data_IF_222973670810
#
_entry.id   IF_222973670810
#
_cell.length_a   1.000
_cell.length_b   1.000
_cell.length_c   1.000
_cell.angle_alpha   90.00
_cell.angle_beta   90.00
_cell.angle_gamma   90.00
#
_symmetry.space_group_name_H-M   'P 1'
#
loop_
_entity.id
_entity.type
_entity.pdbx_description
1 polymer ?
#
# COMPACT_ATOMS: atom_id res chain seq x y z
N UNK A 1 14.70 -4.44 -26.50
CA UNK A 1 15.68 -5.87 -25.59
C UNK A 1 14.65 -6.66 -25.11
N UNK A 2 14.82 -7.75 -25.69
CA UNK A 2 13.93 -8.60 -25.30
C UNK A 2 14.97 -9.19 -23.67
N UNK A 3 14.18 -8.44 -22.43
CA UNK A 3 14.63 -9.23 -21.01
C UNK A 3 14.29 -10.94 -20.97
N UNK A 4 15.28 -11.57 -21.54
CA UNK A 4 14.59 -13.39 -21.08
C UNK A 4 14.97 -13.17 -19.40
N UNK A 5 13.54 -13.76 -19.04
CA UNK A 5 13.65 -13.81 -17.74
C UNK A 5 13.56 -15.00 -17.76
N UNK A 6 15.28 -14.44 -16.79
CA UNK A 6 15.75 -15.87 -16.18
C UNK A 6 14.61 -16.41 -15.00
N UNK A 7 14.52 -17.72 -15.39
CA UNK A 7 13.61 -18.40 -14.33
C UNK A 7 14.49 -18.79 -12.98
N UNK A 8 14.74 -17.53 -12.48
CA UNK A 8 15.15 -17.40 -10.95
C UNK A 8 13.89 -18.81 -10.28
N UNK A 9 14.52 -19.63 -10.02
CA UNK A 9 13.86 -20.58 -9.62
C UNK A 9 14.31 -20.59 -7.77
N UNK A 10 13.53 -19.29 -7.13
CA UNK A 10 13.83 -19.60 -5.41
C UNK A 10 13.73 -20.99 -4.55
N UNK A 11 14.38 -21.03 -3.96
CA UNK A 11 14.00 -22.25 -2.80
C UNK A 11 12.67 -22.01 -2.18
N UNK A 12 12.35 -23.44 -1.42
CA UNK A 12 11.03 -22.54 0.05
C UNK A 12 11.77 -22.39 1.26
N UNK A 13 11.58 -20.87 1.47
CA UNK A 13 11.99 -20.58 2.92
C UNK A 13 11.18 -20.84 4.11
N UNK A 14 11.99 -20.47 5.58
CA UNK A 14 11.12 -20.63 6.51
C UNK A 14 10.67 -19.18 6.84
N UNK A 15 10.30 -19.50 8.02
CA UNK A 15 9.52 -18.12 8.56
C UNK A 15 10.93 -16.72 9.28
N UNK A 16 10.93 -16.27 8.24
CA UNK A 16 11.88 -14.97 8.02
C UNK A 16 11.78 -13.68 9.26
N UNK A 17 11.10 -14.08 10.50
CA UNK A 17 10.57 -13.34 11.17
C UNK A 17 12.41 -12.66 12.10
N UNK A 18 13.17 -13.29 12.36
CA UNK A 18 13.86 -13.66 13.21
C UNK A 18 15.56 -13.30 12.07
N UNK A 19 15.64 -13.05 10.94
CA UNK A 19 16.21 -12.74 10.23
C UNK A 19 16.69 -10.84 9.98
N UNK A 20 17.99 -10.79 10.18
CA UNK A 20 18.16 -8.80 10.29
C UNK A 20 17.60 -8.30 9.09
N UNK A 21 17.27 -9.05 7.43
CA UNK A 21 17.17 -8.69 6.79
C UNK A 21 15.24 -8.20 6.35
N UNK A 22 14.89 -9.43 6.80
CA UNK A 22 13.56 -9.25 6.94
C UNK A 22 12.62 -8.59 8.50
N UNK A 23 13.34 -8.09 9.27
CA UNK A 23 13.46 -6.97 10.41
C UNK A 23 13.40 -5.85 9.20
N UNK A 24 14.55 -5.35 8.65
CA UNK A 24 14.27 -4.41 8.23
C UNK A 24 13.62 -3.97 7.22
N UNK A 25 13.40 -5.07 6.42
CA UNK A 25 12.31 -4.80 5.08
C UNK A 25 10.88 -4.58 5.97
N UNK A 26 10.43 -5.22 7.01
CA UNK A 26 9.26 -5.08 7.50
C UNK A 26 9.36 -3.39 8.29
N UNK A 27 10.25 -3.01 8.32
CA UNK A 27 10.47 -1.84 9.05
C UNK A 27 9.99 -0.48 7.79
N UNK A 28 10.89 -1.35 6.98
CA UNK A 28 10.68 0.12 5.25
C UNK A 28 9.51 -0.16 4.84
N UNK A 29 8.42 -1.19 5.07
CA UNK A 29 7.25 -1.72 4.54
C UNK A 29 6.28 -1.14 5.27
N UNK A 30 6.07 -1.07 6.65
CA UNK A 30 5.43 -0.32 7.64
C UNK A 30 5.03 0.92 7.80
N UNK A 31 5.72 1.56 7.35
CA UNK A 31 5.78 3.21 6.43
C UNK A 31 4.39 3.15 6.15
N UNK A 32 3.98 2.30 5.28
CA UNK A 32 2.89 2.52 4.51
C UNK A 32 1.62 2.51 5.12
N UNK A 33 1.42 2.09 6.41
CA UNK A 33 0.57 1.92 7.33
C UNK A 33 0.78 2.90 8.71
N UNK A 34 1.96 3.77 8.29
CA UNK A 34 2.66 4.86 9.36
C UNK A 34 1.24 6.32 9.39
N UNK A 35 0.77 7.19 10.78
CA UNK A 35 -0.05 8.33 10.71
C UNK A 35 0.75 8.97 9.69
N UNK A 36 2.23 9.29 10.29
CA UNK A 36 2.71 10.40 9.56
C UNK A 36 3.27 10.07 7.92
N UNK A 37 3.08 8.72 7.37
CA UNK A 37 3.47 8.66 5.87
C UNK A 37 4.62 9.37 5.82
N UNK A 38 5.73 8.71 6.15
CA UNK A 38 7.28 8.39 5.69
C UNK A 38 6.96 8.14 4.77
N UNK A 39 8.10 8.57 3.86
CA UNK A 39 8.64 8.53 2.36
C UNK A 39 9.33 6.63 2.24
N UNK A 40 8.41 5.98 1.61
CA UNK A 40 9.29 4.61 1.14
C UNK A 40 10.72 4.74 0.49
N UNK A 41 11.38 4.23 0.57
CA UNK A 41 12.77 3.91 0.02
C UNK A 41 12.53 2.24 -1.02
N UNK A 42 11.80 2.74 -2.00
CA UNK A 42 11.50 1.37 -2.78
C UNK A 42 13.00 0.50 -3.18
N UNK A 43 13.66 1.23 -3.63
CA UNK A 43 15.08 0.97 -4.00
C UNK A 43 15.68 -0.16 -3.11
N UNK A 44 15.27 0.47 -1.90
CA UNK A 44 16.23 -0.76 -0.85
C UNK A 44 15.40 -1.80 -0.45
N UNK A 45 14.03 -1.59 -0.20
CA UNK A 45 13.04 -2.49 0.17
C UNK A 45 13.33 -3.62 -1.18
N UNK A 46 13.55 -3.25 -2.30
CA UNK A 46 13.61 -4.26 -3.56
C UNK A 46 14.55 -4.70 -3.41
N UNK A 47 15.72 -4.00 -2.86
CA UNK A 47 16.89 -4.95 -2.50
C UNK A 47 17.08 -5.93 -1.66
N UNK A 48 16.39 -5.47 -0.29
CA UNK A 48 16.19 -6.23 0.85
C UNK A 48 15.64 -7.57 0.55
N UNK A 49 14.79 -7.96 0.14
CA UNK A 49 13.38 -8.54 -0.44
C UNK A 49 14.19 -9.79 -1.36
N UNK A 50 15.19 -9.36 -2.32
CA UNK A 50 15.91 -9.86 -3.17
C UNK A 50 16.51 -10.98 -2.16
N UNK A 51 17.35 -10.08 -1.16
CA UNK A 51 18.60 -10.55 -0.45
C UNK A 51 18.00 -11.65 0.51
N UNK A 52 16.51 -11.45 0.76
CA UNK A 52 15.87 -12.83 1.80
C UNK A 52 15.64 -14.11 0.83
N UNK A 53 15.04 -13.23 -0.89
CA UNK A 53 14.74 -14.94 -1.84
C UNK A 53 16.10 -15.60 -1.94
N UNK A 54 16.95 -14.80 -2.26
CA UNK A 54 18.46 -15.15 -2.61
C UNK A 54 19.04 -16.23 -1.52
N UNK A 55 19.08 -15.71 -0.65
CA UNK A 55 19.92 -16.01 0.34
C UNK A 55 19.27 -17.57 1.72
N UNK A 56 17.89 -16.76 2.08
CA UNK A 56 16.79 -17.45 3.07
C UNK A 56 16.06 -18.25 2.53
N UNK A 57 15.77 -18.16 0.86
CA UNK A 57 14.57 -18.69 0.62
C UNK A 57 13.25 -18.12 0.39
N UNK A 58 12.14 -18.35 -0.56
CA UNK A 58 10.85 -17.83 -0.78
C UNK A 58 10.25 -18.13 0.58
N UNK A 59 9.66 -16.87 1.16
CA UNK A 59 8.12 -16.70 2.21
C UNK A 59 7.44 -16.02 1.24
N UNK A 60 5.75 -16.24 1.50
CA UNK A 60 4.84 -15.45 1.14
C UNK A 60 5.06 -14.01 1.03
N UNK A 61 5.05 -13.41 2.49
CA UNK A 61 5.31 -12.26 2.86
C UNK A 61 6.06 -11.24 1.93
N UNK A 62 7.41 -11.83 2.27
CA UNK A 62 8.82 -11.23 1.11
C UNK A 62 8.32 -11.06 -0.17
N UNK A 63 7.84 -12.19 -0.56
CA UNK A 63 7.56 -12.08 -2.25
C UNK A 63 6.50 -10.92 -2.60
N UNK A 64 4.88 -10.78 -1.33
CA UNK A 64 4.55 -9.79 -1.58
C UNK A 64 4.96 -7.97 -1.75
N UNK A 65 6.18 -8.56 -1.00
CA UNK A 65 6.94 -6.94 -0.45
C UNK A 65 7.25 -6.50 -1.68
N UNK A 66 8.43 -7.74 -2.61
CA UNK A 66 8.99 -8.10 -3.62
C UNK A 66 7.88 -7.28 -4.82
N UNK A 67 7.09 -7.85 -5.03
CA UNK A 67 6.24 -7.55 -5.96
C UNK A 67 5.49 -6.28 -5.47
N UNK A 68 5.43 -5.47 -4.92
CA UNK A 68 4.72 -4.34 -4.51
C UNK A 68 5.71 -3.68 -5.08
N UNK A 69 7.25 -3.43 -4.32
CA UNK A 69 8.21 -2.72 -4.47
C UNK A 69 9.09 -3.01 -6.27
N UNK A 70 9.14 -3.91 -7.31
CA UNK A 70 8.85 -3.77 -8.18
C UNK A 70 7.73 -3.04 -8.99
N UNK A 71 6.43 -3.53 -8.62
CA UNK A 71 5.22 -2.74 -8.80
C UNK A 71 5.35 -0.99 -8.87
N UNK A 72 6.22 -0.66 -7.84
CA UNK A 72 6.28 0.66 -7.64
C UNK A 72 7.74 1.65 -8.54
N UNK A 73 8.19 0.62 -8.77
CA UNK A 73 9.56 0.87 -9.54
C UNK A 73 9.61 0.49 -11.46
N UNK A 74 8.94 0.13 -11.69
CA UNK A 74 9.22 -0.72 -12.28
C UNK A 74 7.31 -0.57 -13.86
N UNK A 75 6.62 -0.27 -12.81
CA UNK A 75 4.96 0.37 -13.18
C UNK A 75 4.38 -1.06 -13.68
N UNK A 76 4.10 -1.53 -14.80
CA UNK A 76 3.27 -2.65 -15.84
C UNK A 76 4.55 -3.93 -15.20
N UNK A 77 5.01 -3.77 -16.19
CA UNK A 77 6.69 -4.34 -16.21
C UNK A 77 6.75 -5.23 -14.86
N UNK A 78 7.18 -4.28 -13.98
CA UNK A 78 7.12 -4.89 -12.31
C UNK A 78 5.67 -5.94 -11.87
N UNK A 79 4.58 -5.27 -11.87
CA UNK A 79 3.82 -6.05 -11.98
C UNK A 79 3.66 -7.29 -12.38
N UNK A 80 4.16 -7.59 -13.89
CA UNK A 80 4.11 -8.59 -14.60
C UNK A 80 4.88 -9.87 -14.28
N UNK A 81 6.34 -9.09 -13.54
CA UNK A 81 7.47 -9.54 -13.25
C UNK A 81 7.28 -10.74 -11.52
N UNK A 82 6.53 -9.32 -10.47
CA UNK A 82 6.29 -10.13 -9.54
C UNK A 82 5.28 -10.95 -9.22
N UNK A 83 4.33 -11.01 -10.01
CA UNK A 83 3.23 -12.06 -10.59
C UNK A 83 3.37 -13.16 -11.00
N UNK A 84 4.70 -13.26 -11.97
CA UNK A 84 4.58 -14.31 -12.48
C UNK A 84 5.98 -15.16 -11.61
N UNK A 85 6.70 -14.49 -10.63
CA UNK A 85 7.45 -14.86 -9.50
C UNK A 85 6.49 -15.43 -8.35
N UNK A 86 5.44 -14.99 -7.83
CA UNK A 86 4.86 -15.29 -6.80
C UNK A 86 3.87 -16.89 -7.49
N UNK A 87 3.45 -16.63 -8.56
CA UNK A 87 2.49 -17.67 -9.73
C UNK A 87 3.25 -18.96 -9.50
N UNK A 88 4.90 -19.05 -10.15
CA UNK A 88 5.63 -20.12 -10.31
C UNK A 88 5.84 -20.58 -8.55
N UNK A 89 6.18 -19.45 -8.03
CA UNK A 89 6.25 -20.32 -6.06
C UNK A 89 5.07 -21.09 -5.91
N UNK A 90 3.92 -20.23 -5.72
CA UNK A 90 2.85 -21.17 -5.41
C UNK A 90 2.13 -21.96 -6.39
N UNK A 91 2.43 -22.52 -7.30
CA UNK A 91 2.39 -23.63 -8.32
C UNK A 91 3.38 -24.69 -7.89
N UNK A 92 4.55 -24.14 -7.15
CA UNK A 92 5.59 -25.33 -6.98
C UNK A 92 5.53 -25.76 -5.33
N UNK A 93 5.54 -25.00 -4.58
CA UNK A 93 5.69 -24.82 -3.37
C UNK A 93 4.35 -24.42 -2.49
N UNK A 94 3.47 -24.17 -3.21
CA UNK A 94 2.20 -23.46 -2.55
C UNK A 94 2.18 -23.67 -1.05
N UNK A 95 1.64 -24.99 -0.93
CA UNK A 95 1.51 -25.41 0.73
C UNK A 95 2.60 -25.77 1.69
N UNK A 96 3.81 -25.52 1.01
CA UNK A 96 5.33 -25.29 2.04
C UNK A 96 6.03 -23.82 2.46
N UNK A 97 5.27 -22.77 1.37
CA UNK A 97 5.47 -21.62 1.29
C UNK A 97 4.96 -21.06 2.81
N UNK A 98 5.94 -20.51 3.36
CA UNK A 98 5.09 -19.63 4.65
C UNK A 98 4.76 -18.49 4.91
N UNK A 99 3.79 -18.04 5.14
CA UNK A 99 3.16 -18.60 6.78
C UNK A 99 2.15 -19.44 5.84
N UNK A 100 2.07 -20.43 6.54
CA UNK A 100 1.08 -21.77 7.18
C UNK A 100 -0.48 -21.13 6.98
N UNK A 101 -0.69 -20.66 7.74
CA UNK A 101 -1.76 -20.21 8.43
C UNK A 101 -3.05 -19.68 6.94
N UNK A 102 -4.02 -20.29 6.44
CA UNK A 102 -4.85 -19.68 5.29
C UNK A 102 -5.50 -18.43 5.86
N UNK A 103 -5.21 -18.17 6.87
CA UNK A 103 -5.50 -17.05 6.90
C UNK A 103 -4.68 -15.75 6.76
N UNK A 104 -3.72 -15.91 7.29
CA UNK A 104 -2.09 -15.03 7.35
C UNK A 104 -2.16 -15.03 5.47
N UNK A 105 -2.24 -16.01 4.82
CA UNK A 105 -1.93 -16.03 3.93
C UNK A 105 -2.88 -15.44 2.35
N UNK A 106 -4.03 -15.53 3.09
CA UNK A 106 -5.19 -14.58 3.08
C UNK A 106 -5.29 -13.04 3.02
N UNK A 107 -4.55 -12.42 4.40
CA UNK A 107 -4.77 -11.18 4.13
C UNK A 107 -3.38 -10.79 3.71
N UNK A 108 -2.18 -11.45 3.23
CA UNK A 108 -1.00 -10.67 2.90
C UNK A 108 -1.92 -10.67 1.30
N UNK A 109 -2.70 -11.47 0.35
CA UNK A 109 -2.67 -11.39 -0.75
C UNK A 109 -3.96 -10.16 -1.16
N UNK A 110 -4.75 -10.23 -0.09
CA UNK A 110 -5.90 -8.70 0.47
C UNK A 110 -5.08 -7.52 0.53
N UNK A 111 -4.30 -7.66 1.15
CA UNK A 111 -3.15 -6.37 0.79
C UNK A 111 -2.59 -6.18 -0.20
N UNK A 112 -1.90 -6.63 -1.10
CA UNK A 112 -1.55 -6.80 -2.05
C UNK A 112 -2.12 -6.15 -3.18
N UNK A 113 -3.18 -6.89 -3.16
CA UNK A 113 -4.65 -6.72 -4.52
C UNK A 113 -4.88 -4.91 -4.05
N UNK A 114 -5.24 -4.46 -2.63
CA UNK A 114 -5.26 -3.58 -2.16
C UNK A 114 -4.28 -2.33 -3.17
N UNK A 115 -2.82 -2.72 -2.53
CA UNK A 115 -1.92 -1.86 -2.65
C UNK A 115 -1.22 -2.15 -4.22
N UNK A 116 -1.01 -3.05 -5.06
CA UNK A 116 -1.40 -2.84 -6.87
C UNK A 116 -2.17 -1.75 -7.10
N UNK A 117 -3.53 -2.22 -6.62
CA UNK A 117 -4.45 -0.87 -7.27
C UNK A 117 -4.58 0.14 -7.08
N UNK A 118 -3.54 0.51 -6.21
CA UNK A 118 -3.01 1.78 -5.53
C UNK A 118 -2.18 2.22 -6.63
N UNK A 119 -1.57 1.56 -7.10
CA UNK A 119 0.04 1.76 -7.92
C UNK A 119 -0.71 1.84 -9.35
N UNK A 120 -1.37 1.03 -9.46
CA UNK A 120 -1.78 1.42 -11.10
C UNK A 120 -2.77 2.64 -10.97
N UNK A 121 -3.33 3.06 -10.01
CA UNK A 121 -3.89 4.37 -10.42
C UNK A 121 -3.20 5.65 -10.49
N UNK A 122 -2.26 5.25 -10.30
CA UNK A 122 -0.99 6.35 -9.95
C UNK A 122 -0.20 5.80 -11.50
N UNK A 123 -0.35 5.31 -11.92
CA UNK A 123 0.66 5.64 -13.40
C UNK A 123 -0.19 5.69 -14.41
N UNK A 124 0.72 6.96 -15.02
CA UNK A 124 0.74 7.60 -16.42
C UNK A 124 0.21 6.05 -17.59
N UNK A 125 -0.92 6.09 -17.76
CA UNK A 125 -1.24 5.06 -18.82
C UNK A 125 -1.10 5.62 -19.76
N UNK A 126 -0.47 5.24 -21.22
CA UNK A 126 -0.75 5.63 -22.57
C UNK A 126 -1.25 4.67 -23.90
N UNK A 127 -1.48 5.22 -24.77
CA UNK A 127 -1.67 3.66 -25.73
C UNK A 127 -0.50 2.77 -26.00
N UNK A 128 0.56 3.31 -25.82
CA UNK A 128 1.36 2.88 -26.43
C UNK A 128 2.11 1.94 -25.04
N UNK A 129 1.34 1.43 -24.07
CA UNK A 129 1.51 0.75 -23.17
C UNK A 129 0.31 -0.57 -23.30
N UNK A 130 -0.47 -0.79 -24.60
CA UNK A 130 -1.33 -1.42 -24.51
C UNK A 130 -1.11 -2.95 -24.55
N UNK A 131 0.26 -2.96 -25.09
CA UNK A 131 1.13 -4.55 -24.79
C UNK A 131 1.45 -5.01 -23.89
N UNK A 132 2.40 -4.34 -22.70
CA UNK A 132 2.05 -4.07 -21.39
C UNK A 132 1.13 -4.44 -20.56
N UNK A 133 0.03 -3.59 -20.44
CA UNK A 133 -1.39 -3.66 -20.29
C UNK A 133 -2.00 -4.71 -20.18
N UNK A 134 -2.11 -5.08 -21.82
CA UNK A 134 -2.86 -6.76 -21.75
C UNK A 134 -1.83 -7.74 -21.09
N UNK A 135 -0.72 -7.88 -20.84
CA UNK A 135 0.31 -8.65 -20.14
C UNK A 135 0.06 -8.75 -18.92
N UNK A 136 -0.08 -7.57 -18.41
CA UNK A 136 -0.61 -7.82 -16.94
C UNK A 136 -1.90 -7.55 -16.45
N UNK A 137 -2.32 -7.79 -17.19
CA UNK A 137 -4.43 -8.31 -17.25
C UNK A 137 -3.84 -9.92 -17.34
N UNK A 138 -3.49 -10.51 -18.74
CA UNK A 138 -2.82 -11.90 -18.29
C UNK A 138 -2.56 -12.75 -17.68
N UNK A 139 -1.49 -11.78 -16.76
CA UNK A 139 -0.66 -12.15 -15.44
C UNK A 139 -1.75 -12.32 -14.05
N UNK A 140 -2.83 -11.26 -13.84
CA UNK A 140 -3.45 -10.94 -12.79
C UNK A 140 -4.58 -12.04 -13.41
N UNK A 141 -4.62 -12.22 -14.36
CA UNK A 141 -6.05 -13.26 -14.41
C UNK A 141 -5.77 -15.22 -14.06
N UNK A 142 -3.80 -15.50 -14.74
CA UNK A 142 -3.51 -16.82 -14.55
C UNK A 142 -3.10 -17.14 -12.97
N UNK A 143 -2.78 -15.79 -12.11
CA UNK A 143 -2.64 -15.48 -10.80
C UNK A 143 -4.10 -15.89 -10.07
N UNK A 144 -5.19 -15.48 -10.33
CA UNK A 144 -6.36 -15.65 -9.81
C UNK A 144 -6.74 -17.29 -9.80
N UNK A 145 -6.50 -17.64 -11.24
CA UNK A 145 -6.89 -19.10 -10.96
C UNK A 145 -6.12 -19.88 -10.45
N UNK A 146 -4.41 -19.57 -10.01
CA UNK A 146 -3.74 -20.26 -9.25
C UNK A 146 -3.99 -19.87 -7.72
N UNK A 147 -4.38 -18.65 -7.25
CA UNK A 147 -5.05 -18.46 -6.15
C UNK A 147 -6.62 -19.17 -5.32
N UNK A 148 -7.53 -19.29 -6.77
CA UNK A 148 -8.53 -20.22 -6.72
C UNK A 148 -8.79 -21.89 -6.26
N UNK A 149 -7.54 -22.34 -7.59
CA UNK A 149 -7.26 -23.50 -7.06
C UNK A 149 -6.20 -23.82 -5.74
N UNK A 150 -5.62 -22.87 -4.92
CA UNK A 150 -5.36 -23.16 -3.80
C UNK A 150 -6.11 -23.08 -2.46
N UNK A 151 -7.43 -22.91 -2.99
CA UNK A 151 -8.59 -22.26 -1.84
C UNK A 151 -8.09 -21.11 -1.11
N UNK A 152 -7.26 -19.86 -1.78
CA UNK A 152 -6.70 -19.15 -0.99
C UNK A 152 -7.29 -17.74 -1.28
N UNK A 153 -8.18 -16.98 -0.57
CA UNK A 153 -8.71 -15.74 -0.32
C UNK A 153 -9.68 -15.85 -1.58
N UNK A 154 -10.87 -16.60 -1.31
CA UNK A 154 -11.82 -17.28 -2.25
C UNK A 154 -12.61 -15.79 -2.58
N UNK A 155 -12.33 -14.52 -2.29
CA UNK A 155 -13.63 -13.11 -2.26
C UNK A 155 -12.74 -12.68 -3.74
N UNK A 156 -12.14 -13.37 -4.42
CA UNK A 156 -11.76 -12.88 -6.06
C UNK A 156 -10.96 -11.62 -5.44
N UNK A 157 -9.69 -11.32 -4.33
CA UNK A 157 -9.46 -9.97 -4.27
C UNK A 157 -8.43 -9.14 -5.53
N UNK A 158 -8.37 -9.79 -6.42
CA UNK A 158 -7.89 -9.23 -8.31
C UNK A 158 -9.08 -9.02 -9.13
N UNK A 159 -10.05 -9.38 -8.98
CA UNK A 159 -11.52 -8.89 -9.83
C UNK A 159 -11.45 -7.33 -10.33
N UNK A 160 -11.28 -6.42 -9.34
CA UNK A 160 -11.36 -5.26 -9.56
C UNK A 160 -10.43 -4.63 -10.06
N UNK A 161 -9.22 -5.01 -9.82
CA UNK A 161 -7.70 -4.79 -10.43
C UNK A 161 -7.45 -5.41 -11.95
N UNK A 162 -8.08 -6.44 -12.24
CA UNK A 162 -8.35 -6.62 -13.76
C UNK A 162 -9.24 -5.95 -14.62
N UNK A 163 -10.75 -5.59 -13.70
CA UNK A 163 -11.46 -4.94 -14.40
C UNK A 163 -11.34 -3.72 -14.75
N UNK A 164 -10.09 -3.18 -13.85
CA UNK A 164 -9.36 -1.54 -14.05
C UNK A 164 -8.54 -1.87 -15.33
N UNK A 165 -7.78 -2.68 -15.95
CA UNK A 165 -6.88 -2.91 -16.74
C UNK A 165 -7.61 -3.21 -17.90
N UNK A 166 -8.57 -4.09 -18.32
CA UNK A 166 -9.50 -4.39 -18.89
C UNK A 166 -10.00 -2.94 -19.67
N UNK A 167 -10.64 -2.10 -18.72
CA UNK A 167 -11.42 -1.10 -18.99
C UNK A 167 -10.50 -0.08 -20.01
N UNK A 168 -8.98 -0.03 -19.38
CA UNK A 168 -8.28 0.61 -19.99
C UNK A 168 -7.63 0.16 -21.20
N UNK A 169 -7.42 -0.84 -21.07
CA UNK A 169 -6.85 -1.48 -22.48
C UNK A 169 -8.18 -1.44 -23.27
N UNK A 170 -9.33 -1.35 -23.07
CA UNK A 170 -10.74 -1.48 -24.21
C UNK A 170 -10.53 0.03 -24.42
N UNK A 171 -10.57 1.01 -23.83
CA UNK A 171 -10.50 2.08 -23.88
C UNK A 171 -9.74 2.65 -25.44
N UNK A 172 -8.48 2.03 -24.86
CA UNK A 172 -6.92 2.55 -25.69
C UNK A 172 -7.20 1.97 -27.14
N UNK A 173 -7.91 0.54 -27.48
CA UNK A 173 -8.53 -0.19 -28.59
C UNK A 173 -9.22 0.75 -29.40
N UNK A 174 -10.55 1.51 -28.49
CA UNK A 174 -11.41 1.84 -28.94
C UNK A 174 -11.24 3.78 -29.09
N UNK A 175 -10.11 4.24 -29.59
CA UNK A 175 -9.44 5.30 -29.69
C UNK A 175 -8.93 5.42 -31.03
N UNK A 176 -9.87 5.86 -31.98
CA UNK A 176 -9.99 5.83 -33.06
C UNK A 176 -8.43 6.65 -33.31
N UNK A 177 -7.93 5.98 -34.36
CA UNK A 177 -6.63 6.43 -34.73
C UNK A 177 -7.45 7.92 -35.34
N UNK A 178 -6.70 9.26 -34.79
CA UNK A 178 -7.44 10.81 -35.48
C UNK A 178 -7.24 10.87 -36.77
N UNK A 179 -8.31 10.95 -37.62
CA UNK A 179 -8.64 10.79 -39.37
C UNK A 179 -7.59 11.56 -39.65
N UNK A 180 -6.83 11.22 -39.90
CA UNK A 180 -5.22 11.91 -41.13
C UNK A 180 -5.88 13.13 -41.47
N UNK A 181 -5.34 14.54 -41.06
CA UNK A 181 -5.88 15.69 -41.41
C UNK A 181 -6.07 15.43 -43.41
N UNK A 182 -6.95 15.41 -43.93
CA UNK A 182 -6.81 15.28 -45.32
C UNK A 182 -5.48 16.25 -45.76
N UNK A 183 -4.54 15.65 -46.22
CA UNK A 183 -3.33 16.30 -46.83
C UNK A 183 -3.93 16.76 -48.18
N UNK A 184 -3.83 18.44 -47.95
CA UNK A 184 -4.55 18.95 -48.98
C UNK A 184 -3.53 18.70 -50.28
N UNK A 185 -4.17 18.49 -51.27
CA UNK A 185 -3.29 18.09 -52.79
C UNK A 185 -2.60 19.01 -52.84
N UNK A 186 -1.42 18.96 -53.24
CA UNK A 186 -0.37 19.98 -53.73
C UNK A 186 -0.86 20.57 -54.98
N UNK A 187 -1.20 21.60 -54.74
CA UNK A 187 -1.80 23.15 -55.32
C UNK A 187 -0.15 23.39 -56.28
N UNK A 188 -0.64 22.90 -57.59
CA UNK A 188 0.47 22.91 -58.79
C UNK A 188 0.15 24.36 -59.48
N UNK A 189 1.62 24.87 -58.29
CA UNK A 189 1.72 26.60 -58.90
C UNK A 189 2.67 26.23 -60.52
N UNK A 190 1.85 26.28 -61.59
CA UNK A 190 2.11 26.81 -62.56
C UNK A 190 2.98 28.05 -63.02
N UNK A 191 4.70 27.91 -63.51
CA UNK A 191 5.22 29.01 -63.49
C UNK A 191 4.65 30.31 -64.27
N UNK A 192 4.67 31.11 -64.07
CA UNK A 192 4.34 32.21 -65.01
C UNK A 192 5.08 33.70 -64.55
N UNK A 193 6.20 33.88 -65.28
CA UNK A 193 6.89 34.91 -65.22
C UNK A 193 7.10 36.28 -64.69
N UNK A 194 8.17 36.31 -64.39
CA UNK A 194 9.38 37.65 -63.70
C UNK A 194 8.82 38.98 -64.97
N UNK A 195 8.74 40.03 -64.94
CA UNK A 195 9.45 41.22 -64.62
C UNK A 195 9.03 41.89 -64.07
N UNK A 196 9.84 43.09 -62.68
CA UNK A 196 10.87 43.52 -62.88
C UNK A 196 10.45 44.74 -62.29
N UNK A 197 11.55 45.55 -60.94
CA UNK A 197 12.16 46.76 -61.11
C UNK A 197 10.85 47.05 -59.63
N UNK A 198 11.60 48.25 -58.93
CA UNK A 198 12.91 48.46 -58.29
C UNK A 198 12.07 49.56 -57.35
N UNK A 199 12.69 49.90 -56.22
CA UNK A 199 13.08 50.69 -55.09
C UNK A 199 12.20 50.80 -53.94
N UNK A 200 13.32 51.36 -52.85
CA UNK A 200 13.21 52.45 -51.89
C UNK A 200 11.37 52.05 -51.25
N UNK A 201 11.99 52.15 -49.30
CA UNK A 201 12.47 53.16 -48.21
C UNK A 201 11.98 53.88 -47.34
N UNK A 202 12.08 54.20 -46.42
CA UNK A 202 11.63 55.44 -45.21
C UNK A 202 10.10 55.89 -44.94
N UNK A 203 9.57 56.57 -44.10
CA UNK A 203 9.93 57.25 -43.46
C UNK A 203 8.99 57.22 -42.40
N UNK A 204 10.08 57.83 -40.58
CA UNK A 204 9.45 58.11 -39.24
C UNK A 204 7.51 58.51 -38.83
N UNK A 205 7.61 57.90 -37.90
CA UNK A 205 6.84 58.55 -36.51
C UNK A 205 6.30 60.12 -36.73
N UNK A 206 5.06 59.93 -35.92
CA UNK A 206 5.01 60.92 -34.71
C UNK A 206 3.63 61.17 -34.01
N UNK A 207 3.54 60.71 -33.06
CA UNK A 207 2.66 61.59 -31.46
C UNK A 207 0.80 62.27 -32.01
N UNK A 208 0.26 61.61 -31.44
CA UNK A 208 -1.11 62.15 -31.18
C UNK A 208 -2.26 63.27 -31.63
N UNK A 209 -3.23 63.49 -31.17
CA UNK A 209 -4.18 63.31 -29.98
C UNK A 209 -5.62 62.96 -29.87
N UNK A 210 -6.36 62.30 -28.46
CA UNK A 210 -7.87 61.77 -28.93
C UNK A 210 -8.57 62.74 -29.23
N UNK A 211 -9.76 62.53 -29.92
CA UNK A 211 -11.43 62.90 -29.29
C UNK A 211 -11.93 61.85 -29.30
N UNK A 212 -13.27 60.99 -28.45
CA UNK A 212 -14.35 60.96 -28.03
C UNK A 212 -15.30 60.55 -29.10
N UNK A 213 -15.75 58.97 -29.60
CA UNK A 213 -16.54 58.51 -30.09
C UNK A 213 -17.73 57.26 -29.04
N UNK A 214 -18.68 57.90 -28.65
CA UNK A 214 -19.86 56.57 -28.22
C UNK A 214 -19.67 55.45 -28.29
N UNK A 215 -19.94 54.84 -26.99
CA UNK A 215 -21.03 53.94 -26.37
C UNK A 215 -21.45 52.47 -27.66
N UNK A 216 -20.99 51.20 -26.96
CA UNK A 216 -21.96 50.24 -27.01
C UNK A 216 -21.86 49.08 -25.64
N UNK A 217 -22.72 48.55 -25.33
CA UNK A 217 -22.74 48.28 -24.24
C UNK A 217 -22.41 46.52 -23.62
N UNK A 218 -22.00 46.57 -22.50
CA UNK A 218 -21.47 45.57 -21.83
C UNK A 218 -22.50 44.30 -21.95
N UNK A 219 -22.61 43.10 -22.49
CA UNK A 219 -23.80 41.86 -22.17
C UNK A 219 -23.52 41.52 -21.05
N UNK A 220 -24.47 41.08 -19.84
CA UNK A 220 -24.69 40.65 -18.99
C UNK A 220 -25.10 38.93 -18.89
N UNK A 221 -24.76 38.13 -17.98
CA UNK A 221 -24.99 37.18 -18.38
C UNK A 221 -26.78 36.61 -17.89
N UNK A 222 -27.37 36.09 -18.81
CA UNK A 222 -28.64 35.81 -18.30
C UNK A 222 -29.15 34.62 -17.63
N UNK A 223 -29.80 34.92 -16.61
CA UNK A 223 -30.14 33.50 -15.51
C UNK A 223 -30.67 32.83 -15.94
N UNK A 224 -31.27 31.68 -16.04
CA UNK A 224 -32.36 30.47 -16.79
C UNK A 224 -33.52 30.80 -15.76
N UNK A 225 -34.73 30.14 -16.82
CA UNK A 225 -36.04 30.65 -16.03
C UNK A 225 -36.61 29.90 -14.74
N UNK A 226 -37.56 30.37 -13.89
CA UNK A 226 -38.53 29.64 -12.52
C UNK A 226 -39.58 29.03 -13.43
N UNK A 227 -39.68 27.51 -13.30
CA UNK A 227 -40.78 26.63 -13.40
C UNK A 227 -42.23 27.52 -12.43
N UNK A 228 -43.22 27.23 -13.01
CA UNK A 228 -45.19 27.55 -12.25
C UNK A 228 -44.89 26.73 -11.08
N UNK A 229 -46.13 27.41 -10.44
CA UNK A 229 -46.86 27.25 -9.64
C UNK A 229 -47.69 25.75 -9.78
N UNK A 230 -47.74 24.89 -8.89
CA UNK A 230 -49.03 24.04 -7.95
C UNK A 230 -48.17 22.21 -7.71
N UNK A 231 -48.93 21.92 -6.48
CA UNK A 231 -49.57 22.19 -5.40
C UNK A 231 -48.83 21.05 -3.96
N UNK A 232 -48.73 21.59 -3.01
CA UNK A 232 -48.15 20.35 -1.45
C UNK A 232 -48.83 19.46 -1.38
N UNK A 233 -47.37 18.49 -1.39
CA UNK A 233 -47.48 17.14 -0.53
C UNK A 233 -48.07 17.18 0.76
N UNK A 234 -48.65 16.69 1.23
CA UNK A 234 -49.29 16.22 2.44
C UNK A 234 -47.98 15.77 3.34
N UNK A 235 -47.87 16.87 4.69
CA UNK A 235 -46.79 16.33 5.66
C UNK A 235 -47.41 14.92 6.58
N UNK A 236 -46.28 13.78 6.13
CA UNK A 236 -46.43 12.79 6.65
C UNK A 236 -45.35 12.24 8.02
N UNK A 237 -45.82 12.85 9.29
CA UNK A 237 -44.99 12.91 10.28
C UNK A 237 -44.39 11.42 10.25
N UNK A 238 -43.08 11.15 10.17
CA UNK A 238 -42.12 10.21 10.58
C UNK A 238 -41.76 9.94 11.83
N UNK A 239 -41.83 9.39 12.63
CA UNK A 239 -41.43 9.09 14.23
C UNK A 239 -40.08 8.90 14.45
N UNK A 240 -39.08 10.00 14.97
CA UNK A 240 -38.21 9.50 15.58
C UNK A 240 -37.63 8.30 16.20
N UNK A 241 -36.49 7.73 15.59
CA UNK A 241 -35.91 6.39 16.13
C UNK A 241 -35.55 7.02 17.71
N UNK A 242 -35.91 6.38 18.96
CA UNK A 242 -35.05 6.52 20.04
C UNK A 242 -33.91 5.50 20.39
N UNK A 243 -32.77 5.83 21.37
CA UNK A 243 -31.74 5.04 21.41
C UNK A 243 -31.83 4.19 22.15
N UNK A 244 -31.61 2.79 21.76
CA UNK A 244 -31.48 1.43 22.03
C UNK A 244 -30.15 1.01 22.48
N UNK A 245 -29.60 1.40 23.03
CA UNK A 245 -27.73 0.84 23.66
C UNK A 245 -28.06 0.12 24.60
N UNK A 246 -28.80 -0.28 25.56
CA UNK A 246 -29.33 -0.90 26.81
C UNK A 246 -28.38 -2.43 26.27
N UNK A 247 -29.21 -3.04 25.34
CA UNK A 247 -28.62 -4.36 24.98
C UNK A 247 -27.25 -4.22 24.90
N UNK A 248 -26.77 -3.70 24.06
CA UNK A 248 -25.05 -3.42 24.16
C UNK A 248 -24.59 -3.53 25.41
N UNK A 249 -24.49 -2.42 26.01
CA UNK A 249 -23.57 -2.88 27.08
C UNK A 249 -23.80 -3.59 27.92
N UNK A 250 -24.81 -4.29 28.12
CA UNK A 250 -24.74 -5.82 29.33
C UNK A 250 -23.60 -6.73 28.11
N UNK A 251 -24.04 -6.65 27.29
CA UNK A 251 -23.12 -7.90 25.88
C UNK A 251 -21.43 -7.78 26.58
N UNK A 252 -21.64 -6.20 26.41
CA UNK A 252 -19.87 -6.29 26.73
C UNK A 252 -19.15 -6.69 28.01
N UNK A 253 -19.83 -6.28 28.91
CA UNK A 253 -19.81 -6.48 30.27
C UNK A 253 -19.70 -8.44 30.49
N UNK A 254 -20.66 -8.28 30.30
CA UNK A 254 -20.96 -10.51 30.46
C UNK A 254 -19.17 -11.23 29.65
N UNK A 255 -18.82 -10.70 28.15
CA UNK A 255 -18.10 -10.79 27.68
C UNK A 255 -16.50 -10.91 28.18
N UNK A 256 -16.50 -9.75 29.08
CA UNK A 256 -15.39 -9.44 29.97
C UNK A 256 -14.88 -9.89 30.80
N UNK A 257 -16.16 -10.21 31.61
CA UNK A 257 -15.83 -11.13 33.05
C UNK A 257 -15.76 -12.56 32.19
N UNK A 258 -16.47 -13.31 31.34
CA UNK A 258 -16.23 -14.48 30.95
C UNK A 258 -14.65 -14.86 30.59
N UNK A 259 -14.13 -13.87 29.93
CA UNK A 259 -12.60 -13.49 29.26
C UNK A 259 -11.44 -13.83 30.31
N UNK A 260 -12.15 -12.82 31.69
CA UNK A 260 -11.02 -12.54 32.85
C UNK A 260 -10.97 -13.81 33.44
N UNK A 261 -12.18 -14.76 33.89
CA UNK A 261 -12.01 -15.91 34.25
C UNK A 261 -11.43 -17.16 34.06
N UNK A 262 -11.58 -17.12 32.56
CA UNK A 262 -10.71 -17.92 31.26
C UNK A 262 -8.90 -17.88 31.62
N UNK A 263 -8.80 -16.41 31.08
CA UNK A 263 -7.50 -16.33 31.39
C UNK A 263 -7.17 -16.56 32.71
N UNK A 264 -7.67 -15.56 34.29
CA UNK A 264 -7.20 -16.05 35.31
C UNK A 264 -7.08 -17.54 35.70
N UNK A 265 -7.92 -18.21 35.44
CA UNK A 265 -8.03 -19.58 35.80
C UNK A 265 -6.68 -20.31 35.01
N UNK A 266 -6.61 -19.88 33.56
CA UNK A 266 -5.36 -20.73 32.71
C UNK A 266 -4.22 -20.10 33.45
N UNK A 267 -4.04 -18.94 33.70
CA UNK A 267 -2.64 -18.44 34.44
C UNK A 267 -2.49 -19.01 36.02
N UNK A 268 -3.02 -18.99 36.27
CA UNK A 268 -3.28 -19.59 38.07
C UNK A 268 -3.15 -21.54 37.67
N UNK A 269 -3.41 -22.02 37.08
CA UNK A 269 -3.51 -23.33 36.94
C UNK A 269 -1.93 -23.65 36.63
N UNK A 270 -1.30 -22.74 35.65
CA UNK A 270 -0.23 -22.47 35.19
C UNK A 270 1.24 -21.92 35.47
N UNK A 271 0.98 -21.73 36.95
CA UNK A 271 1.93 -21.03 37.79
C UNK A 271 2.18 -22.51 38.67
N UNK A 272 1.23 -23.24 39.11
CA UNK A 272 1.22 -24.57 39.56
C UNK A 272 2.25 -25.40 39.11
N UNK A 273 2.56 -25.31 38.03
CA UNK A 273 3.34 -26.51 37.16
C UNK A 273 4.79 -25.98 36.60
N UNK A 274 5.45 -25.15 37.11
CA UNK A 274 6.40 -24.51 36.98
C UNK A 274 7.67 -25.18 37.78
N UNK A 275 8.61 -26.32 37.58
CA UNK A 275 9.25 -26.52 38.28
C UNK A 275 10.61 -25.33 38.82
N UNK A 276 11.01 -25.45 40.18
CA UNK A 276 12.16 -25.01 40.79
C UNK A 276 13.55 -24.51 39.56
N UNK A 277 13.79 -23.83 39.35
CA UNK A 277 14.88 -23.52 38.14
C UNK A 277 16.03 -23.27 38.86
N UNK A 278 16.66 -25.10 38.83
CA UNK A 278 18.01 -25.07 39.77
C UNK A 278 18.83 -24.69 38.57
N UNK A 279 19.85 -23.53 38.74
CA UNK A 279 20.71 -23.02 37.86
C UNK A 279 22.00 -24.18 38.54
N UNK A 280 22.42 -24.89 37.82
CA UNK A 280 23.70 -25.78 37.19
C UNK A 280 24.32 -24.42 36.96
N UNK A 281 25.72 -24.13 37.63
CA UNK A 281 26.22 -22.96 36.87
C UNK A 281 27.53 -23.85 36.62
N UNK A 282 27.76 -24.21 35.31
CA UNK A 282 28.99 -24.74 34.35
C UNK A 282 29.67 -24.02 34.39
N UNK A 283 30.81 -24.05 35.39
CA UNK A 283 32.37 -22.82 35.52
C UNK A 283 32.96 -23.99 34.32
N UNK A 284 33.06 -23.24 33.33
CA UNK A 284 34.40 -23.16 32.72
C UNK A 284 35.23 -22.42 32.64
N UNK A 285 36.74 -23.22 32.80
CA UNK A 285 38.11 -22.34 33.08
C UNK A 285 38.74 -21.81 32.09
N UNK A 286 39.17 -20.84 31.94
CA UNK A 286 40.05 -19.83 31.11
C UNK A 286 39.64 -18.40 30.32
N UNK A 287 38.57 -17.70 31.07
CA UNK A 287 39.15 -16.38 30.63
C UNK A 287 39.42 -15.35 32.00
N UNK A 288 40.14 -14.32 31.68
CA UNK A 288 40.71 -13.12 32.78
C UNK A 288 39.66 -12.17 32.02
N UNK A 289 38.98 -11.64 33.04
CA UNK A 289 38.21 -10.83 32.74
C UNK A 289 36.58 -10.62 32.87
N UNK A 290 36.30 -11.30 33.53
CA UNK A 290 34.79 -11.52 34.43
C UNK A 290 34.05 -11.05 35.72
N UNK A 291 34.47 -9.72 35.94
CA UNK A 291 33.89 -9.40 36.97
C UNK A 291 32.85 -10.37 38.00
N UNK A 292 32.83 -10.89 38.81
CA UNK A 292 31.70 -11.22 39.54
C UNK A 292 30.75 -10.48 39.56
N UNK A 293 29.70 -10.83 38.77
CA UNK A 293 28.14 -10.46 39.35
C UNK A 293 28.32 -10.95 40.66
N UNK A 294 27.48 -9.98 41.48
CA UNK A 294 27.04 -10.20 42.79
C UNK A 294 25.87 -10.86 42.55
N UNK A 295 26.00 -12.01 43.59
CA UNK A 295 24.47 -12.78 43.63
C UNK A 295 23.52 -11.85 44.27
N UNK A 296 22.67 -11.53 43.22
CA UNK A 296 21.36 -10.89 43.85
C UNK A 296 20.47 -11.93 44.66
N UNK A 297 20.93 -11.28 46.00
CA UNK A 297 20.38 -11.75 47.29
C UNK A 297 18.97 -11.40 47.38
N UNK A 298 17.94 -13.01 46.70
CA UNK A 298 16.61 -12.69 46.77
C UNK A 298 16.10 -11.84 47.74
N UNK A 299 16.17 -12.26 49.50
CA UNK A 299 15.95 -11.64 50.64
C UNK A 299 16.01 -10.42 50.14
N UNK A 300 17.14 -9.67 49.69
CA UNK A 300 17.38 -8.05 49.60
C UNK A 300 16.59 -7.36 48.61
N UNK A 301 16.29 -8.10 47.79
CA UNK A 301 15.66 -7.90 46.37
C UNK A 301 13.69 -7.48 47.10
N UNK A 302 13.30 -8.54 47.53
CA UNK A 302 12.23 -8.55 48.24
C UNK A 302 11.97 -7.03 49.23
N UNK A 303 12.92 -7.44 50.25
CA UNK A 303 12.66 -6.02 50.78
C UNK A 303 12.79 -4.79 49.80
N UNK A 304 13.63 -4.50 49.02
CA UNK A 304 13.61 -3.20 48.46
C UNK A 304 12.22 -3.29 47.53
N UNK A 305 11.71 -4.36 47.31
CA UNK A 305 9.93 -4.28 46.66
C UNK A 305 8.84 -3.55 47.41
N UNK A 306 9.08 -4.30 48.53
CA UNK A 306 8.32 -3.99 49.86
C UNK A 306 8.31 -2.80 50.31
N UNK A 307 9.59 -1.75 50.30
CA UNK A 307 9.76 -0.73 50.10
C UNK A 307 9.15 0.27 49.15
N UNK A 308 9.25 -0.14 48.03
CA UNK A 308 8.67 0.75 46.99
C UNK A 308 7.41 0.67 46.68
N UNK A 309 6.85 -0.52 47.59
CA UNK A 309 5.10 -1.00 47.20
C UNK A 309 4.60 0.16 48.46
N UNK A 310 5.24 0.26 49.44
CA UNK A 310 4.77 1.62 50.52
C UNK A 310 4.92 3.15 50.35
N UNK A 311 5.93 3.35 48.87
CA UNK A 311 5.73 4.69 48.18
C UNK A 311 4.14 5.19 47.86
N UNK A 312 3.93 6.44 48.36
CA UNK A 312 2.29 6.88 48.21
C UNK A 312 2.68 7.19 46.33
N UNK A 313 1.28 6.57 45.78
CA UNK A 313 0.95 6.86 44.28
C UNK A 313 1.76 8.19 43.71
N UNK A 314 2.26 9.39 43.87
CA UNK A 314 2.83 10.68 42.82
C UNK A 314 4.44 10.20 43.91
N UNK A 315 4.76 9.66 44.12
CA UNK A 315 6.17 9.49 44.62
C UNK A 315 6.89 10.20 43.86
N UNK A 316 6.67 9.73 42.44
CA UNK A 316 7.45 9.74 41.43
C UNK A 316 7.62 10.68 40.58
N UNK A 317 6.46 12.15 41.06
CA UNK A 317 6.26 13.33 40.63
C UNK A 317 6.88 14.21 41.95
N UNK A 318 6.73 13.62 42.86
CA UNK A 318 7.87 14.76 44.12
C UNK A 318 9.00 14.67 44.03
N UNK A 319 9.65 13.22 43.89
CA UNK A 319 11.23 13.07 43.45
C UNK A 319 11.57 13.73 41.97
N UNK A 320 10.65 13.91 41.13
CA UNK A 320 11.57 14.54 39.95
C UNK A 320 11.58 16.51 40.32
N UNK A 321 10.74 16.93 41.33
CA UNK A 321 10.58 18.28 42.01
C UNK A 321 11.91 18.68 43.20
N UNK A 322 12.43 17.37 43.32
CA UNK A 322 13.58 17.37 44.73
C UNK A 322 14.79 17.89 43.72
N UNK A 323 15.45 17.28 42.41
CA UNK A 323 16.12 17.70 41.65
C UNK A 323 16.36 18.16 40.77
#
# INVERSE_FOLDING_TARGET
MMTTHDERHYKTGGDPRTLADFIALRAEMNKLSHPARPDINWPYAEQLARSLLEHHGADLQTVAWYTLARARLGGLAGIHEGLSLMESLLAHQGKNLWPQALPARTEIFRTLSKRLRQVIRTLSLAPADLESLGQAERSLQSFDAVLQRLEIAPENPLSDLRALLHSTVSRFENLDPAPALPTAPPVAVSDAELPGALVSEEDAAKVEPVPELKRRPKAEPLAPPLPAKRPAPVVASSPAPAPRWKPFVAGMVTLLAVTGIAVGGWLALRQSDLPPISVTQNVIPGLPGASPLMPVDLPQTQRQLDELARLAPDWAVSYGDQL
#
